data_IF_392418879225
#
_entry.id   IF_392418879225
#
_cell.length_a   1.000
_cell.length_b   1.000
_cell.length_c   1.000
_cell.angle_alpha   90.00
_cell.angle_beta   90.00
_cell.angle_gamma   90.00
#
_symmetry.space_group_name_H-M   'P 1'
#
loop_
_entity.id
_entity.type
_entity.pdbx_description
1 polymer ?
#
# COMPACT_ATOMS: atom_id res chain seq x y z
N UNK A 1 -0.52 -1.51 -5.49
CA UNK A 1 -0.53 -1.23 -4.22
C UNK A 1 -1.58 -0.21 -3.43
N UNK A 2 -2.04 0.40 -3.78
CA UNK A 2 -3.20 0.84 -3.50
C UNK A 2 -4.53 -0.01 -3.15
N UNK A 3 -4.61 -1.20 -3.39
CA UNK A 3 -5.97 -2.08 -3.01
C UNK A 3 -5.22 -3.01 -1.98
N UNK A 4 -3.98 -2.80 -1.53
CA UNK A 4 -3.70 -3.31 -0.05
C UNK A 4 -4.17 -3.19 1.07
N UNK A 5 -4.32 -1.53 1.23
CA UNK A 5 -4.52 -1.07 2.06
C UNK A 5 -6.30 -1.23 2.91
N UNK A 6 -6.79 -0.83 1.62
CA UNK A 6 -8.17 -1.34 1.44
C UNK A 6 -8.98 -2.59 2.25
N UNK A 7 -7.77 -3.97 1.09
CA UNK A 7 -8.40 -5.24 1.78
C UNK A 7 -8.09 -5.54 3.27
N UNK A 8 -6.66 -5.17 3.72
CA UNK A 8 -6.03 -5.52 5.65
C UNK A 8 -7.26 -4.52 6.02
N UNK A 9 -7.79 -3.26 5.79
CA UNK A 9 -8.50 -2.29 6.74
C UNK A 9 -10.14 -3.02 6.81
N UNK A 10 -10.39 -3.46 5.46
CA UNK A 10 -12.04 -3.94 5.30
C UNK A 10 -11.53 -5.54 6.54
N UNK A 11 -10.66 -6.03 6.17
CA UNK A 11 -10.83 -7.32 7.10
C UNK A 11 -10.56 -7.44 8.24
N UNK A 12 -9.13 -6.37 9.09
CA UNK A 12 -9.40 -6.03 10.18
C UNK A 12 -10.39 -5.49 11.34
N UNK A 13 -11.46 -4.81 10.72
CA UNK A 13 -12.62 -4.17 10.71
C UNK A 13 -13.39 -4.96 11.03
N UNK A 14 -13.98 -6.13 10.10
CA UNK A 14 -14.83 -7.58 10.38
C UNK A 14 -14.13 -8.84 11.38
N UNK A 15 -13.03 -8.78 11.57
CA UNK A 15 -12.18 -9.61 13.05
C UNK A 15 -12.73 -9.15 14.24
N UNK A 16 -13.33 -8.38 14.26
CA UNK A 16 -13.73 -7.39 15.63
C UNK A 16 -15.05 -8.13 16.30
N UNK A 17 -15.51 -9.39 15.66
CA UNK A 17 -16.61 -10.34 15.93
C UNK A 17 -16.48 -11.62 15.71
N UNK A 18 -16.20 -12.15 17.20
CA UNK A 18 -16.64 -13.57 17.45
C UNK A 18 -16.61 -14.28 16.54
N UNK A 19 -16.02 -15.87 16.45
CA UNK A 19 -15.81 -16.79 16.07
C UNK A 19 -16.85 -17.24 15.67
N UNK A 20 -17.76 -16.85 14.64
CA UNK A 20 -18.80 -17.14 14.10
C UNK A 20 -18.88 -16.46 12.68
N UNK A 21 -19.25 -17.87 11.58
CA UNK A 21 -19.18 -18.29 10.40
C UNK A 21 -20.55 -16.91 9.67
N UNK A 22 -19.81 -15.90 9.14
CA UNK A 22 -20.04 -14.83 8.97
C UNK A 22 -20.09 -15.08 7.32
N UNK A 23 -21.41 -16.09 6.93
CA UNK A 23 -21.57 -16.46 5.39
C UNK A 23 -21.54 -14.79 5.00
N UNK A 24 -21.14 -14.33 4.94
CA UNK A 24 -21.86 -12.88 3.74
C UNK A 24 -21.56 -13.83 2.17
N UNK A 25 -22.79 -14.58 2.03
CA UNK A 25 -23.42 -14.56 0.59
C UNK A 25 -23.17 -13.14 -0.54
N UNK A 26 -22.19 -13.79 -1.19
CA UNK A 26 -21.74 -13.09 -2.02
C UNK A 26 -20.34 -12.89 -3.47
N UNK A 27 -19.68 -12.62 -3.52
CA UNK A 27 -18.56 -13.05 -4.68
C UNK A 27 -17.66 -13.95 -4.67
N UNK A 28 -17.51 -14.57 -6.11
CA UNK A 28 -16.60 -15.61 -6.17
C UNK A 28 -15.43 -15.85 -5.29
N UNK A 29 -15.77 -17.29 -4.81
CA UNK A 29 -14.16 -17.58 -4.02
C UNK A 29 -12.58 -16.95 -4.45
N UNK A 30 -12.46 -16.25 -4.69
CA UNK A 30 -11.20 -15.74 -4.68
C UNK A 30 -10.12 -15.50 -4.22
N UNK A 31 -10.74 -15.12 -2.69
CA UNK A 31 -9.76 -14.44 -1.53
C UNK A 31 -10.29 -15.36 -0.58
N UNK A 32 -9.53 -16.18 -0.36
CA UNK A 32 -9.99 -17.00 1.21
C UNK A 32 -8.64 -16.43 1.82
N UNK A 33 -9.36 -15.95 3.04
CA UNK A 33 -8.67 -15.36 4.17
C UNK A 33 -8.63 -16.42 5.13
N UNK A 34 -7.49 -17.20 5.28
CA UNK A 34 -6.98 -18.39 6.59
C UNK A 34 -6.76 -17.52 8.16
N UNK A 35 -7.04 -17.35 9.10
CA UNK A 35 -6.42 -17.52 9.95
C UNK A 35 -5.55 -18.41 10.48
N UNK A 36 -3.95 -18.44 10.06
CA UNK A 36 -3.08 -19.33 10.37
C UNK A 36 -2.91 -19.98 12.08
N UNK A 37 -3.40 -20.59 12.81
CA UNK A 37 -2.98 -20.62 14.10
C UNK A 37 -1.62 -22.03 13.75
N UNK A 38 -0.55 -20.81 13.72
CA UNK A 38 1.13 -21.95 13.01
C UNK A 38 1.23 -22.02 14.59
N UNK A 39 1.51 -23.02 14.52
CA UNK A 39 2.38 -23.88 15.54
C UNK A 39 3.89 -23.34 15.60
N UNK A 40 4.33 -22.86 14.94
CA UNK A 40 5.57 -22.20 14.22
C UNK A 40 5.55 -20.81 14.32
N UNK A 41 6.91 -19.99 14.65
CA UNK A 41 6.85 -18.98 14.18
C UNK A 41 6.96 -18.52 13.09
N UNK A 42 6.85 -17.65 12.42
CA UNK A 42 7.07 -16.62 11.06
C UNK A 42 8.25 -15.49 10.96
N UNK A 43 9.09 -15.90 10.19
CA UNK A 43 10.42 -15.07 10.37
C UNK A 43 10.38 -14.01 8.82
N UNK A 44 10.03 -12.69 9.44
CA UNK A 44 9.99 -11.40 8.21
C UNK A 44 10.86 -10.62 8.39
N UNK A 45 11.86 -10.47 7.43
CA UNK A 45 12.85 -9.21 7.25
C UNK A 45 13.49 -9.54 8.74
N UNK A 46 14.21 -11.08 8.83
CA UNK A 46 15.10 -11.26 10.28
C UNK A 46 14.57 -11.09 11.71
N UNK A 47 13.19 -10.93 11.70
CA UNK A 47 12.07 -10.55 12.87
C UNK A 47 11.28 -11.68 12.89
N UNK A 48 11.33 -12.78 14.04
CA UNK A 48 10.31 -13.73 14.42
C UNK A 48 9.05 -13.37 14.76
N UNK A 49 7.96 -13.47 14.84
CA UNK A 49 6.78 -13.11 14.98
C UNK A 49 5.98 -14.59 15.29
N UNK A 50 6.20 -14.68 17.07
CA UNK A 50 5.80 -16.14 17.21
C UNK A 50 4.34 -16.45 17.00
N UNK A 51 3.80 -17.37 17.65
CA UNK A 51 2.12 -18.13 17.26
C UNK A 51 1.01 -16.68 17.67
N UNK A 52 0.00 -16.14 16.70
CA UNK A 52 -0.89 -15.42 17.08
C UNK A 52 -1.65 -16.02 18.38
N UNK A 53 -1.63 -14.36 19.39
CA UNK A 53 -2.23 -13.77 20.66
C UNK A 53 -2.63 -12.87 20.51
N UNK A 54 -3.67 -12.41 20.51
CA UNK A 54 -4.27 -10.67 20.44
C UNK A 54 -4.31 -10.01 22.26
N UNK A 55 -3.41 -10.62 22.59
CA UNK A 55 -2.96 -10.08 24.16
C UNK A 55 -1.84 -9.05 23.91
N UNK A 56 -2.35 -7.74 24.48
CA UNK A 56 -1.53 -6.72 24.49
C UNK A 56 -0.46 -6.80 25.53
N UNK A 57 0.90 -5.53 25.22
CA UNK A 57 1.71 -6.04 26.24
C UNK A 57 1.06 -4.73 27.07
N UNK A 58 2.14 -3.94 27.59
CA UNK A 58 2.32 -3.01 28.30
C UNK A 58 2.58 -1.56 27.22
N UNK A 59 2.78 -1.97 25.92
CA UNK A 59 2.72 -0.48 25.19
C UNK A 59 1.54 -0.19 24.33
N UNK A 60 1.00 -1.94 24.17
CA UNK A 60 -0.21 -2.39 23.66
C UNK A 60 0.17 -2.67 21.97
N UNK A 61 1.05 -3.80 21.86
CA UNK A 61 1.58 -4.41 21.08
C UNK A 61 1.30 -5.92 21.76
N UNK A 62 0.56 -6.57 20.43
CA UNK A 62 0.65 -8.06 20.68
C UNK A 62 1.51 -8.74 20.80
N UNK A 63 1.51 -9.74 22.38
CA UNK A 63 2.36 -10.40 22.66
C UNK A 63 3.12 -11.66 21.66
N UNK A 64 2.15 -11.92 21.03
CA UNK A 64 1.98 -12.86 19.90
C UNK A 64 1.08 -12.25 18.80
N UNK A 65 1.89 -12.04 17.33
CA UNK A 65 1.34 -11.38 16.13
C UNK A 65 0.50 -12.08 15.22
N UNK A 66 -0.89 -11.68 15.19
CA UNK A 66 -2.06 -12.72 14.36
C UNK A 66 -1.51 -12.66 13.08
N UNK A 67 -1.39 -13.92 12.58
CA UNK A 67 -1.09 -14.05 11.27
C UNK A 67 -2.43 -14.70 10.35
N UNK A 68 -2.23 -14.43 9.07
CA UNK A 68 -3.65 -14.54 8.42
C UNK A 68 -2.61 -14.91 6.77
N UNK A 69 -3.60 -15.49 6.62
CA UNK A 69 -2.72 -15.42 5.01
C UNK A 69 -4.52 -15.98 4.29
N UNK A 70 -3.85 -15.09 3.11
CA UNK A 70 -4.68 -14.78 1.93
C UNK A 70 -4.21 -15.13 0.25
N UNK A 71 -5.09 -16.43 0.56
CA UNK A 71 -5.15 -16.94 -0.98
C UNK A 71 -5.68 -16.73 -2.03
N UNK A 72 -4.93 -16.38 -2.82
CA UNK A 72 -5.06 -15.69 -4.06
C UNK A 72 -5.23 -16.91 -5.39
N UNK A 73 -4.90 -18.13 -4.89
CA UNK A 73 -4.89 -19.07 -5.66
C UNK A 73 -6.16 -20.09 -6.41
N UNK A 74 -7.07 -19.58 -5.97
CA UNK A 74 -8.22 -20.16 -5.68
C UNK A 74 -8.73 -20.88 -7.60
N UNK A 75 -8.48 -22.39 -7.53
CA UNK A 75 -8.53 -22.54 -9.09
C UNK A 75 -9.68 -22.03 -10.21
N UNK A 76 -11.08 -21.94 -9.48
CA UNK A 76 -12.03 -21.26 -9.92
C UNK A 76 -12.01 -19.31 -9.91
N UNK A 77 -11.15 -18.77 -9.49
CA UNK A 77 -10.88 -17.28 -9.53
C UNK A 77 -11.04 -16.42 -10.91
N UNK A 78 -11.87 -15.74 -10.92
CA UNK A 78 -12.25 -15.00 -12.16
C UNK A 78 -11.24 -13.41 -12.46
N UNK A 79 -11.76 -13.34 -10.83
CA UNK A 79 -11.13 -11.80 -10.65
C UNK A 79 -10.90 -11.49 -9.19
N UNK A 80 -9.93 -10.52 -8.95
CA UNK A 80 -9.78 -10.26 -7.62
C UNK A 80 -10.95 -9.13 -6.74
N UNK A 81 -11.24 -9.55 -5.93
CA UNK A 81 -12.68 -8.91 -5.06
C UNK A 81 -12.76 -7.18 -4.88
N UNK A 82 -11.71 -7.05 -5.10
CA UNK A 82 -11.41 -5.73 -4.77
C UNK A 82 -10.95 -4.38 -5.94
N UNK A 83 -10.44 -5.07 -7.10
CA UNK A 83 -10.40 -3.85 -8.33
C UNK A 83 -9.58 -4.94 -9.36
N UNK A 84 -11.15 -6.20 -9.77
CA UNK A 84 -11.48 -6.97 -10.90
C UNK A 84 -9.78 -6.96 -11.18
N UNK A 85 -8.92 -7.57 -10.97
CA UNK A 85 -7.52 -7.91 -11.33
C UNK A 85 -7.15 -9.53 -10.82
N UNK A 86 -6.99 -10.25 -11.65
CA UNK A 86 -6.69 -11.42 -11.33
C UNK A 86 -5.07 -11.48 -10.67
N UNK A 87 -5.19 -12.14 -9.74
CA UNK A 87 -3.73 -12.30 -9.56
C UNK A 87 -3.84 -13.93 -8.83
N UNK A 88 -2.33 -14.55 -8.72
CA UNK A 88 -2.33 -15.52 -7.86
C UNK A 88 -1.29 -15.63 -6.84
N UNK A 89 -1.33 -16.94 -5.77
CA UNK A 89 -0.54 -16.80 -5.08
C UNK A 89 -0.70 -16.47 -3.66
N UNK A 90 -0.31 -16.42 -2.64
CA UNK A 90 -0.50 -16.17 -0.93
C UNK A 90 -0.13 -14.45 -0.60
N UNK A 91 -0.69 -14.22 0.29
CA UNK A 91 0.13 -12.77 1.04
C UNK A 91 -0.22 -13.55 2.71
N UNK A 92 0.99 -13.93 3.32
CA UNK A 92 1.00 -13.51 4.91
C UNK A 92 1.05 -12.22 5.49
N UNK A 93 0.00 -12.28 5.77
CA UNK A 93 -0.46 -10.85 6.74
C UNK A 93 -0.48 -10.78 8.44
N UNK A 94 1.12 -10.18 8.96
CA UNK A 94 1.14 -10.33 10.39
C UNK A 94 0.21 -9.06 10.93
N UNK A 95 0.04 -8.86 11.91
CA UNK A 95 -0.22 -7.68 12.56
C UNK A 95 0.12 -7.91 14.02
N UNK A 96 1.14 -6.92 13.91
CA UNK A 96 1.76 -6.43 15.65
C UNK A 96 1.05 -5.82 16.51
N UNK A 97 0.07 -5.11 16.03
CA UNK A 97 -0.48 -4.63 17.22
C UNK A 97 -2.16 -4.06 16.47
N UNK A 98 -3.13 -3.19 17.33
CA UNK A 98 -4.57 -3.11 16.79
C UNK A 98 -3.87 -1.58 15.52
N UNK A 99 -4.54 -1.78 14.56
CA UNK A 99 -4.38 -1.01 13.52
C UNK A 99 -4.09 0.29 13.62
N UNK A 100 -5.33 1.09 14.57
CA UNK A 100 -5.62 2.32 14.56
C UNK A 100 -4.26 2.98 15.88
N UNK A 101 -3.28 2.22 16.45
CA UNK A 101 -2.08 2.07 17.40
C UNK A 101 -1.39 3.07 17.06
N UNK A 102 -0.59 4.23 17.24
CA UNK A 102 0.60 4.72 16.80
C UNK A 102 1.76 3.39 16.82
N UNK A 103 3.01 3.21 16.13
CA UNK A 103 3.61 2.38 16.48
C UNK A 103 3.34 0.85 16.19
N UNK A 104 2.06 0.60 15.36
CA UNK A 104 1.05 -0.49 15.35
C UNK A 104 1.80 -0.53 13.62
N UNK A 105 2.47 -2.27 13.54
CA UNK A 105 2.56 -2.34 12.49
C UNK A 105 1.24 -3.53 11.83
N UNK A 106 1.58 -3.38 10.47
CA UNK A 106 1.13 -4.67 9.50
C UNK A 106 2.41 -5.05 8.22
N UNK A 107 2.91 -6.33 8.16
CA UNK A 107 4.08 -6.60 8.11
C UNK A 107 3.21 -8.18 6.54
N UNK A 108 3.20 -7.52 5.14
CA UNK A 108 3.09 -8.57 4.46
C UNK A 108 4.10 -9.23 3.70
N UNK A 109 4.27 -10.49 3.99
CA UNK A 109 5.08 -11.41 2.87
C UNK A 109 4.15 -11.86 1.57
N UNK A 110 4.39 -11.71 0.52
CA UNK A 110 4.17 -12.04 -0.45
C UNK A 110 4.67 -13.45 -1.24
N UNK A 111 3.85 -14.73 -1.49
CA UNK A 111 4.69 -16.15 -1.47
C UNK A 111 4.08 -16.74 -3.22
N UNK A 112 4.74 -16.43 -4.25
CA UNK A 112 4.83 -16.34 -5.40
C UNK A 112 3.54 -15.52 -5.80
N UNK A 113 3.59 -14.65 -5.85
CA UNK A 113 2.58 -13.89 -6.14
C UNK A 113 2.67 -13.20 -7.61
N UNK A 114 1.75 -13.28 -8.49
CA UNK A 114 1.33 -13.26 -9.65
C UNK A 114 -0.14 -12.22 -10.34
N UNK A 115 0.48 -11.39 -10.87
CA UNK A 115 -0.71 -11.20 -11.55
C UNK A 115 -1.28 -11.40 -12.96
N UNK A 116 -2.49 -11.54 -13.20
CA UNK A 116 -2.91 -12.00 -14.59
C UNK A 116 -2.07 -12.13 -16.46
N UNK A 117 -1.10 -11.13 -16.17
CA UNK A 117 -0.33 -10.51 -17.20
C UNK A 117 1.53 -11.08 -16.99
N UNK A 118 1.13 -12.75 -16.11
CA UNK A 118 2.31 -13.12 -15.53
C UNK A 118 3.56 -12.60 -14.97
N UNK A 119 3.18 -11.37 -14.20
CA UNK A 119 4.19 -10.45 -13.68
C UNK A 119 4.20 -11.29 -12.66
N UNK A 120 5.44 -11.36 -12.06
CA UNK A 120 5.90 -11.62 -10.52
C UNK A 120 6.15 -10.79 -9.99
N UNK A 121 5.69 -10.31 -8.70
CA UNK A 121 6.30 -9.57 -7.73
C UNK A 121 6.43 -10.32 -6.63
N UNK A 122 7.40 -9.52 -5.97
CA UNK A 122 8.51 -10.02 -4.86
C UNK A 122 9.21 -8.64 -3.60
N UNK A 123 9.09 -9.25 -2.68
CA UNK A 123 10.08 -8.33 -1.71
C UNK A 123 10.94 -8.64 -0.75
N UNK A 124 11.77 -8.37 0.11
CA UNK A 124 12.23 -8.64 1.36
C UNK A 124 11.32 -8.33 2.38
N UNK A 125 10.44 -6.54 2.76
CA UNK A 125 9.79 -6.33 3.27
C UNK A 125 8.66 -5.68 2.58
N UNK A 126 7.61 -5.90 2.86
CA UNK A 126 6.12 -4.29 3.32
C UNK A 126 5.59 -4.79 4.37
N UNK A 127 6.02 -3.28 4.61
CA UNK A 127 5.77 -2.87 6.58
C UNK A 127 4.95 -1.44 6.32
N UNK A 128 3.36 -1.68 6.74
CA UNK A 128 2.75 -0.82 6.99
C UNK A 128 2.86 -0.36 8.29
N UNK A 129 3.43 1.19 8.83
CA UNK A 129 3.42 1.59 9.84
C UNK A 129 2.46 2.62 10.30
N UNK A 130 1.16 2.19 11.61
CA UNK A 130 0.27 3.69 12.42
C UNK A 130 0.95 4.72 12.65
N UNK A 131 1.61 5.89 11.75
CA UNK A 131 2.49 6.63 12.52
C UNK A 131 1.08 7.55 13.56
N UNK A 132 -0.13 7.84 12.93
CA UNK A 132 -1.11 9.13 13.91
C UNK A 132 -2.32 8.16 13.79
N UNK A 133 -3.32 8.43 14.76
CA UNK A 133 -4.51 8.13 14.37
C UNK A 133 -5.14 9.47 15.85
N UNK A 134 -5.68 10.44 14.49
CA UNK A 134 -6.06 11.56 14.94
C UNK A 134 -7.33 11.85 15.43
N UNK A 135 -8.01 11.61 16.26
CA UNK A 135 -9.71 11.91 16.60
C UNK A 135 -10.32 13.01 16.59
N UNK A 136 -9.80 13.86 16.95
CA UNK A 136 -10.45 15.45 17.08
C UNK A 136 -9.99 16.11 15.88
N UNK A 137 -11.08 17.01 15.93
CA UNK A 137 -10.86 18.05 14.32
C UNK A 137 -9.09 18.42 14.16
N UNK A 138 -8.61 18.82 13.04
CA UNK A 138 -9.27 17.67 11.52
C UNK A 138 -8.79 16.80 11.87
N UNK A 139 -10.05 15.55 11.68
CA UNK A 139 -9.31 14.08 11.83
C UNK A 139 -8.78 13.55 10.89
N UNK A 140 -7.68 12.88 11.11
CA UNK A 140 -6.92 11.75 10.45
C UNK A 140 -6.54 10.62 11.17
N UNK A 141 -5.72 9.81 10.14
CA UNK A 141 -5.36 8.37 10.37
C UNK A 141 -3.68 8.54 9.08
N UNK A 142 -2.43 8.49 9.83
CA UNK A 142 -1.55 8.45 8.85
C UNK A 142 -0.71 7.15 8.41
N UNK A 143 -0.22 6.66 7.62
CA UNK A 143 0.69 5.37 7.50
C UNK A 143 2.10 5.60 6.75
N UNK A 144 2.87 5.48 7.50
CA UNK A 144 4.17 5.12 6.46
C UNK A 144 3.86 4.02 5.97
N UNK A 145 4.35 3.59 4.75
CA UNK A 145 4.49 2.46 3.89
C UNK A 145 5.39 1.86 3.55
N UNK A 146 6.54 1.50 3.49
CA UNK A 146 7.96 0.86 3.08
C UNK A 146 8.14 -0.24 2.60
N UNK A 147 8.33 -0.12 1.45
CA UNK A 147 8.80 -1.55 0.46
C UNK A 147 10.37 -1.66 0.50
N UNK A 148 11.05 -2.69 0.90
CA UNK A 148 12.43 -2.90 0.82
C UNK A 148 12.34 -4.20 -0.47
N UNK A 149 13.37 -3.79 -1.28
CA UNK A 149 13.94 -4.92 -2.17
C UNK A 149 12.98 -5.31 -2.96
N UNK A 150 12.14 -4.26 -3.33
CA UNK A 150 10.79 -4.77 -4.00
C UNK A 150 11.46 -5.22 -5.75
N UNK A 151 10.91 -6.51 -6.39
CA UNK A 151 11.79 -7.29 -7.75
C UNK A 151 9.82 -7.48 -8.59
N UNK A 152 9.82 -6.80 -9.59
CA UNK A 152 8.66 -6.78 -10.48
C UNK A 152 9.47 -7.52 -11.37
N UNK A 153 9.23 -8.67 -12.06
CA UNK A 153 9.03 -9.34 -13.24
C UNK A 153 8.33 -9.87 -14.30
N UNK A 154 8.33 -9.57 -15.19
CA UNK A 154 7.72 -9.72 -16.62
C UNK A 154 8.89 -10.80 -17.29
N UNK A 155 8.04 -11.58 -18.31
CA UNK A 155 8.92 -12.63 -19.08
C UNK A 155 10.75 -11.56 -19.42
N UNK A 156 10.04 -10.25 -20.13
CA UNK A 156 10.72 -9.67 -21.17
C UNK A 156 11.68 -8.47 -19.68
N UNK A 157 11.73 -8.45 -18.56
CA UNK A 157 12.07 -7.02 -18.03
C UNK A 157 11.72 -7.49 -16.69
N UNK A 158 12.75 -6.68 -15.95
CA UNK A 158 12.97 -6.91 -14.05
C UNK A 158 12.95 -5.44 -13.84
N UNK A 159 12.77 -5.25 -12.85
CA UNK A 159 12.09 -3.55 -12.10
C UNK A 159 12.63 -3.67 -10.82
N UNK A 160 13.75 -3.36 -10.43
CA UNK A 160 13.59 -3.26 -8.87
C UNK A 160 13.22 -2.17 -7.97
N UNK A 161 12.84 -1.87 -6.98
CA UNK A 161 12.71 -0.79 -6.28
C UNK A 161 12.09 -0.99 -4.79
N UNK A 162 12.76 0.39 -3.88
CA UNK A 162 12.54 0.29 -2.97
C UNK A 162 11.48 1.65 -2.75
N UNK A 163 10.31 1.58 -1.71
CA UNK A 163 10.10 3.51 -1.19
C UNK A 163 10.03 3.56 0.10
N UNK A 164 9.92 4.32 0.82
CA UNK A 164 9.44 4.74 1.97
C UNK A 164 8.23 6.03 1.76
N UNK A 165 7.12 6.16 1.98
CA UNK A 165 6.12 7.13 1.34
C UNK A 165 5.35 7.05 3.20
N UNK A 166 4.86 8.54 3.37
CA UNK A 166 3.84 8.72 3.85
C UNK A 166 2.18 8.98 3.58
N UNK A 167 1.08 8.18 4.23
CA UNK A 167 0.14 8.18 3.80
C UNK A 167 -0.51 9.02 4.83
N UNK A 168 -1.21 10.60 4.65
CA UNK A 168 -2.36 11.10 6.08
C UNK A 168 -3.74 11.22 5.29
N UNK A 169 -4.57 9.84 5.42
CA UNK A 169 -6.53 10.51 5.00
C UNK A 169 -6.41 11.12 6.09
N UNK A 170 -7.31 12.17 5.63
CA UNK A 170 -8.23 12.80 6.22
C UNK A 170 -9.56 12.51 6.03
N UNK A 171 -10.37 12.93 6.98
CA UNK A 171 -11.96 12.92 6.93
C UNK A 171 -12.69 13.86 6.42
N UNK A 172 -13.49 14.42 6.52
CA UNK A 172 -14.48 15.50 6.54
C UNK A 172 -13.78 16.14 7.78
N UNK A 173 -13.87 18.09 6.96
CA UNK A 173 -13.55 18.93 7.44
C UNK A 173 -12.12 19.28 7.88
N UNK A 174 -11.19 18.98 6.27
CA UNK A 174 -9.91 18.56 6.68
C UNK A 174 -8.92 20.28 6.46
N UNK A 175 -7.68 20.53 6.24
CA UNK A 175 -7.01 21.60 5.60
C UNK A 175 -7.53 21.94 3.89
N UNK A 176 -7.44 20.83 3.65
CA UNK A 176 -7.52 20.91 2.15
C UNK A 176 -9.70 21.47 1.85
N UNK A 177 -10.51 21.81 2.80
CA UNK A 177 -11.87 21.30 2.46
C UNK A 177 -12.75 20.57 3.10
N UNK A 178 -13.95 20.58 2.58
CA UNK A 178 -14.70 19.70 3.11
C UNK A 178 -14.89 17.93 3.09
N UNK A 179 -14.50 17.99 1.47
CA UNK A 179 -14.14 16.54 1.05
C UNK A 179 -13.29 15.76 1.45
N UNK A 180 -13.57 14.29 1.98
CA UNK A 180 -12.11 13.34 2.44
C UNK A 180 -11.20 13.40 1.18
N UNK A 181 -9.48 13.55 2.50
CA UNK A 181 -8.54 13.90 1.39
C UNK A 181 -7.19 12.56 1.87
N UNK A 182 -6.68 12.31 0.73
CA UNK A 182 -5.40 11.19 0.42
C UNK A 182 -4.41 11.78 0.75
N UNK A 183 -3.35 12.77 1.28
CA UNK A 183 -1.71 13.15 0.99
C UNK A 183 -0.79 12.30 0.89
N UNK A 184 0.04 12.32 0.14
CA UNK A 184 0.95 11.56 -0.29
C UNK A 184 2.72 12.29 -0.42
N UNK A 185 3.78 11.79 0.76
CA UNK A 185 4.58 12.17 0.53
C UNK A 185 5.65 11.01 0.60
N UNK A 186 7.01 11.21 0.55
CA UNK A 186 8.04 9.96 0.16
C UNK A 186 8.97 10.11 -0.79
N UNK A 187 9.91 8.84 -0.46
CA UNK A 187 10.87 9.02 -1.85
C UNK A 187 10.66 7.36 -2.34
N UNK A 188 11.37 7.17 -3.33
CA UNK A 188 11.59 6.12 -3.77
C UNK A 188 12.78 5.49 -4.50
N UNK A 189 13.19 4.64 -5.02
CA UNK A 189 14.36 4.40 -5.62
C UNK A 189 14.30 2.87 -6.58
N UNK A 190 14.98 2.58 -7.19
CA UNK A 190 15.28 1.49 -8.09
C UNK A 190 16.28 1.44 -9.09
N UNK A 191 15.75 0.12 -10.41
CA UNK A 191 16.38 0.14 -11.43
C UNK A 191 15.61 0.03 -11.94
N UNK A 192 15.74 0.17 -13.17
CA UNK A 192 14.79 0.43 -14.41
C UNK A 192 15.10 -0.91 -14.91
N UNK A 193 13.66 -0.85 -16.30
CA UNK A 193 14.02 -2.06 -17.28
C UNK A 193 15.40 -2.57 -17.75
N UNK A 194 16.09 -1.12 -18.14
CA UNK A 194 17.49 -1.29 -18.56
C UNK A 194 18.31 -1.12 -18.11
N UNK A 195 18.27 -1.53 -16.76
CA UNK A 195 19.48 -1.44 -15.80
C UNK A 195 20.16 -0.15 -15.21
N UNK A 196 19.06 0.79 -15.38
CA UNK A 196 19.73 2.16 -15.08
C UNK A 196 19.83 2.53 -13.40
N UNK A 197 19.80 2.78 -12.75
CA UNK A 197 18.92 3.48 -11.37
C UNK A 197 17.69 4.66 -11.36
N UNK A 198 17.35 4.85 -10.58
CA UNK A 198 16.73 5.75 -10.57
C UNK A 198 16.36 6.29 -9.05
N UNK A 199 15.74 7.65 -8.70
CA UNK A 199 15.34 8.05 -7.92
C UNK A 199 13.81 8.85 -8.01
N UNK A 200 13.19 8.34 -7.24
CA UNK A 200 11.65 8.86 -7.05
C UNK A 200 11.56 9.81 -5.57
N UNK A 201 11.12 11.25 -5.74
CA UNK A 201 11.05 12.36 -4.45
C UNK A 201 9.41 12.65 -4.80
N UNK A 202 8.66 13.43 -3.81
CA UNK A 202 7.98 13.97 -3.19
C UNK A 202 8.45 15.47 -3.07
N UNK A 203 8.93 16.35 -3.63
CA UNK A 203 9.57 17.53 -2.49
C UNK A 203 8.69 17.95 -1.35
N UNK A 204 9.62 18.51 -0.30
CA UNK A 204 8.99 18.76 1.04
C UNK A 204 8.02 19.54 0.44
N UNK A 205 6.94 19.83 1.30
CA UNK A 205 5.42 21.16 1.07
C UNK A 205 4.81 20.61 -0.52
N UNK A 206 5.35 20.17 -1.21
CA UNK A 206 4.09 19.46 -2.65
C UNK A 206 3.99 18.36 -2.26
N UNK A 207 3.33 17.66 -1.51
CA UNK A 207 2.24 16.40 -1.01
C UNK A 207 1.13 16.38 -2.56
N UNK A 208 1.30 14.77 -2.69
CA UNK A 208 0.38 14.97 -3.71
C UNK A 208 -1.46 14.28 -2.93
N UNK A 209 -2.04 15.58 -3.54
CA UNK A 209 -3.12 15.23 -2.72
C UNK A 209 -4.28 14.31 -3.55
N UNK A 210 -4.98 13.83 -3.37
CA UNK A 210 -6.10 13.74 -3.41
C UNK A 210 -7.47 13.50 -2.95
N UNK A 211 -8.19 14.33 -3.40
CA UNK A 211 -9.49 14.37 -2.96
C UNK A 211 -10.76 13.06 -3.26
N UNK A 212 -11.48 12.70 -2.59
CA UNK A 212 -12.03 11.70 -2.30
C UNK A 212 -12.88 11.38 -4.13
N UNK A 213 -13.56 12.73 -4.20
CA UNK A 213 -14.17 12.70 -5.43
C UNK A 213 -14.02 12.86 -6.92
N UNK A 214 -12.40 13.01 -6.76
CA UNK A 214 -11.52 13.10 -7.78
C UNK A 214 -10.52 11.54 -7.87
N UNK A 215 -10.74 11.08 -9.21
CA UNK A 215 -10.26 9.92 -9.92
C UNK A 215 -8.61 9.77 -9.57
N UNK A 216 -8.30 11.13 -10.22
CA UNK A 216 -6.44 11.31 -9.98
C UNK A 216 -6.12 11.79 -9.01
N UNK A 217 -4.27 12.01 -8.83
CA UNK A 217 -4.37 13.19 -7.73
C UNK A 217 -4.74 14.56 -8.62
N UNK A 218 -4.95 15.58 -7.94
CA UNK A 218 -5.78 16.91 -8.31
C UNK A 218 -4.19 18.00 -7.93
N UNK A 219 -3.73 17.55 -6.90
CA UNK A 219 -2.73 18.63 -6.79
C UNK A 219 -1.31 18.02 -6.04
N UNK A 220 0.08 18.37 -6.47
CA UNK A 220 1.26 18.22 -6.27
C UNK A 220 2.28 17.79 -6.92
N UNK A 221 3.45 17.55 -6.77
CA UNK A 221 4.60 16.85 -7.23
C UNK A 221 5.58 15.97 -7.23
N UNK A 222 5.57 15.02 -8.24
CA UNK A 222 6.79 13.75 -8.20
C UNK A 222 7.77 14.85 -9.17
N UNK A 223 9.25 14.28 -8.72
CA UNK A 223 10.06 14.24 -9.19
C UNK A 223 10.51 12.25 -9.82
N UNK A 224 11.08 12.94 -10.63
CA UNK A 224 11.96 11.98 -11.19
C UNK A 224 13.39 11.89 -11.62
N UNK A 225 14.47 11.35 -11.36
CA UNK A 225 15.78 11.46 -11.56
C UNK A 225 16.53 9.59 -11.81
N UNK A 226 16.03 9.98 -12.94
CA UNK A 226 17.29 8.74 -13.89
C UNK A 226 19.04 8.86 -13.85
N UNK A 227 19.52 7.79 -13.38
CA UNK A 227 21.20 8.32 -13.31
C UNK A 227 21.54 8.58 -14.69
N UNK A 228 22.25 9.58 -14.26
CA UNK A 228 22.84 10.01 -15.73
C UNK A 228 21.95 11.30 -16.64
N UNK A 229 20.73 11.14 -16.19
CA UNK A 229 19.65 12.61 -16.61
C UNK A 229 19.41 13.70 -16.09
N UNK A 230 18.40 14.36 -16.60
CA UNK A 230 18.46 15.72 -16.11
C UNK A 230 16.43 14.93 -15.10
N UNK A 231 16.76 15.71 -14.03
CA UNK A 231 15.59 15.18 -13.05
C UNK A 231 14.26 15.72 -14.44
N UNK A 232 12.93 14.97 -13.75
CA UNK A 232 11.58 15.04 -14.82
C UNK A 232 10.98 15.03 -13.47
N UNK A 233 9.60 16.44 -13.83
CA UNK A 233 8.82 16.49 -12.79
C UNK A 233 7.80 16.20 -13.25
N UNK A 234 6.56 15.79 -12.62
CA UNK A 234 4.86 15.48 -13.07
C UNK A 234 4.42 16.68 -11.83
N UNK A 235 3.65 17.78 -12.05
CA UNK A 235 3.05 18.07 -11.48
C UNK A 235 1.17 18.20 -11.91
N UNK A 236 0.44 17.35 -10.63
CA UNK A 236 -0.47 17.69 -10.85
C UNK A 236 -1.58 18.84 -10.93
N UNK A 237 -1.21 19.36 -10.52
CA UNK A 237 -1.61 21.07 -10.73
C UNK A 237 -1.91 21.58 -9.22
N UNK A 238 -3.25 22.19 -8.90
CA UNK A 238 -3.35 23.35 -7.67
C UNK A 238 -4.83 22.67 -7.11
N UNK A 239 -5.14 21.54 -7.16
CA UNK A 239 -6.34 21.28 -6.64
C UNK A 239 -7.67 21.29 -7.51
N UNK A 240 -7.85 21.63 -8.69
CA UNK A 240 -8.92 21.13 -9.62
C UNK A 240 -9.06 19.39 -9.95
N UNK A 241 -10.20 19.00 -9.86
CA UNK A 241 -10.24 17.89 -10.03
C UNK A 241 -10.50 17.27 -11.25
N UNK A 242 -9.56 17.48 -12.20
CA UNK A 242 -9.19 16.73 -13.80
C UNK A 242 -8.76 15.57 -14.01
N UNK A 243 -8.19 15.63 -15.36
CA UNK A 243 -7.09 13.86 -15.85
C UNK A 243 -6.07 15.18 -16.18
N UNK A 244 -5.79 15.25 -15.94
CA UNK A 244 -4.50 16.59 -16.21
C UNK A 244 -2.98 16.69 -15.36
N UNK A 245 -2.49 16.58 -16.13
CA UNK A 245 -0.98 16.67 -15.57
C UNK A 245 0.11 17.38 -15.93
N UNK A 246 1.06 18.33 -15.80
CA UNK A 246 2.17 18.43 -16.73
C UNK A 246 3.61 17.76 -15.87
N UNK A 247 4.23 17.38 -17.27
CA UNK A 247 6.00 16.81 -17.32
C UNK A 247 6.75 17.61 -17.72
N UNK A 248 7.74 17.89 -16.87
CA UNK A 248 8.77 18.84 -17.14
C UNK A 248 9.79 18.53 -17.37
N UNK A 249 10.98 18.70 -18.54
CA UNK A 249 12.38 18.55 -18.20
C UNK A 249 13.21 19.76 -19.01
N UNK A 250 14.58 19.70 -18.45
CA UNK A 250 15.48 20.63 -19.31
C UNK A 250 14.65 22.00 -19.76
N UNK A 251 13.23 22.32 -18.86
CA UNK A 251 12.44 24.01 -19.37
C UNK A 251 11.82 23.65 -20.26
N UNK A 252 11.66 22.28 -20.89
CA UNK A 252 10.81 22.49 -21.47
C UNK A 252 9.29 21.67 -20.81
N UNK A 253 7.89 21.61 -20.75
CA UNK A 253 6.71 21.81 -20.23
C UNK A 253 5.37 20.66 -21.54
N UNK A 254 5.20 20.18 -20.97
CA UNK A 254 3.85 19.03 -21.87
C UNK A 254 2.66 18.96 -21.03
N UNK A 255 1.84 19.00 -21.29
CA UNK A 255 0.69 18.99 -20.58
C UNK A 255 0.44 17.37 -21.28
N UNK A 256 -0.04 16.54 -20.33
CA UNK A 256 -0.61 15.24 -20.64
C UNK A 256 -2.15 14.76 -19.72
N UNK A 257 -2.50 14.00 -20.00
CA UNK A 257 -4.09 13.02 -19.55
C UNK A 257 -3.64 11.79 -18.73
N UNK A 258 -3.74 12.03 -17.68
CA UNK A 258 -3.56 11.10 -16.66
C UNK A 258 -4.95 10.03 -17.01
N UNK A 259 -4.80 8.23 -16.76
CA UNK A 259 -5.21 7.02 -17.51
C UNK A 259 -5.01 6.41 -16.38
#
# INVERSE_FOLDING_TARGET
YASILPTVNNHAINTKGTGANNNKTAAAPCDVLNFLNLTSSVTVGGTVFPMADTTLDVNGKYLKAPVYELDLSAPTCTASFLDNKLRSGKWNIIFTGPLKKAGSQVIVRLVNHKTLNKITYSCDNFIITTIANNTVAPRYVEYNIKLVNGVCTSPDWTIKYSFDRTFRHYFKGNPEGTDPVTMVSGTANGITRQGKPFTVSIPAGTACVKHKSCEFFDKGIIELTPEGFKTRTVDFGNGTCDDKATFSVNGSTVEFKLK
#
